data_IF_587955011250
#
_entry.id   IF_587955011250
#
_cell.length_a   1.000
_cell.length_b   1.000
_cell.length_c   1.000
_cell.angle_alpha   90.00
_cell.angle_beta   90.00
_cell.angle_gamma   90.00
#
_symmetry.space_group_name_H-M   'P 1'
#
loop_
_entity.id
_entity.type
_entity.pdbx_description
1 polymer ?
#
# COMPACT_ATOMS: atom_id res chain seq x y z
N UNK A 1 25.51 5.14 -10.46
CA UNK A 1 25.42 3.92 -11.16
C UNK A 1 24.63 3.66 -12.57
N UNK A 2 23.09 4.16 -12.59
CA UNK A 2 22.30 3.92 -14.31
C UNK A 2 23.32 5.00 -14.98
N UNK A 3 23.97 5.86 -15.33
CA UNK A 3 24.17 7.12 -16.12
C UNK A 3 25.97 6.41 -16.02
N UNK A 4 26.16 5.55 -15.30
CA UNK A 4 27.98 5.74 -15.70
C UNK A 4 28.15 3.74 -15.75
N UNK A 5 26.84 3.34 -16.15
CA UNK A 5 26.68 1.86 -16.55
C UNK A 5 27.90 1.21 -17.76
N UNK A 6 27.28 2.77 -18.62
CA UNK A 6 28.54 2.52 -20.08
C UNK A 6 29.87 2.55 -19.95
N UNK A 7 30.31 3.28 -18.61
CA UNK A 7 32.07 3.71 -18.54
C UNK A 7 32.79 2.50 -17.51
N UNK A 8 31.78 2.59 -16.63
CA UNK A 8 32.20 0.84 -15.56
C UNK A 8 31.26 0.02 -15.37
N UNK A 9 31.85 -1.22 -14.57
CA UNK A 9 31.18 -2.54 -14.68
C UNK A 9 30.19 -1.87 -13.01
N UNK A 10 28.60 -2.35 -13.05
CA UNK A 10 28.00 -2.69 -12.12
C UNK A 10 28.86 -3.08 -10.70
N UNK A 11 30.02 -4.25 -10.98
CA UNK A 11 29.86 -4.95 -9.58
C UNK A 11 31.32 -4.34 -9.30
N UNK A 12 32.10 -3.27 -9.81
CA UNK A 12 32.91 -2.26 -9.57
C UNK A 12 32.39 -1.53 -8.59
N UNK A 13 31.15 -0.42 -9.22
CA UNK A 13 30.10 0.38 -8.81
C UNK A 13 29.59 0.17 -6.97
N UNK A 14 29.25 -0.92 -7.00
CA UNK A 14 28.55 -1.72 -5.89
C UNK A 14 29.01 -2.03 -4.75
N UNK A 15 30.39 -2.20 -5.17
CA UNK A 15 31.42 -2.28 -4.15
C UNK A 15 32.10 -0.83 -3.92
N UNK A 16 32.01 0.03 -4.29
CA UNK A 16 32.22 1.15 -4.31
C UNK A 16 31.78 1.80 -2.92
N UNK A 17 30.37 1.41 -3.67
CA UNK A 17 29.25 2.32 -2.96
C UNK A 17 28.80 1.40 -1.97
N UNK A 18 29.19 0.38 -1.62
CA UNK A 18 28.81 -0.50 -0.49
C UNK A 18 27.29 -1.58 -0.31
N UNK A 19 26.75 -1.01 -1.67
CA UNK A 19 25.78 -1.98 -1.84
C UNK A 19 25.91 -3.24 -2.52
N UNK A 20 24.94 -4.32 -2.49
CA UNK A 20 25.28 -5.73 -3.02
C UNK A 20 24.44 -5.10 -4.43
N UNK A 21 25.20 -6.10 -5.43
CA UNK A 21 24.75 -5.92 -7.49
C UNK A 21 23.25 -6.49 -7.01
N UNK A 22 22.70 -7.25 -6.61
CA UNK A 22 21.07 -7.94 -6.05
C UNK A 22 20.25 -6.81 -6.15
N UNK A 23 21.19 -5.93 -5.03
CA UNK A 23 20.02 -5.06 -4.16
C UNK A 23 19.93 -3.59 -5.20
N UNK A 24 21.10 -3.69 -6.03
CA UNK A 24 20.79 -2.71 -6.94
C UNK A 24 19.99 -2.76 -8.19
N UNK A 25 20.14 -4.16 -8.66
CA UNK A 25 19.52 -4.78 -9.93
C UNK A 25 17.88 -4.71 -9.33
N UNK A 26 17.52 -5.23 -8.23
CA UNK A 26 16.45 -4.78 -7.35
C UNK A 26 15.72 -3.90 -7.84
N UNK A 27 16.37 -2.88 -7.24
CA UNK A 27 15.92 -1.06 -6.86
C UNK A 27 15.93 -1.00 -8.63
N UNK A 28 16.63 -1.02 -9.60
CA UNK A 28 16.35 -0.39 -10.71
C UNK A 28 15.20 -1.16 -11.41
N UNK A 29 14.87 -2.50 -11.48
CA UNK A 29 13.54 -3.34 -11.67
C UNK A 29 12.21 -2.42 -10.96
N UNK A 30 12.28 -2.21 -10.23
CA UNK A 30 11.48 -1.30 -9.18
C UNK A 30 11.43 -0.14 -9.48
N UNK A 31 12.08 0.88 -10.03
CA UNK A 31 12.32 2.02 -10.35
C UNK A 31 11.80 1.82 -11.75
N UNK A 32 12.05 0.75 -12.93
CA UNK A 32 11.49 0.48 -14.05
C UNK A 32 10.01 0.70 -14.14
N UNK A 33 9.74 -0.67 -13.26
CA UNK A 33 8.66 -0.67 -13.22
C UNK A 33 7.19 0.34 -12.78
N UNK A 34 7.56 1.15 -11.63
CA UNK A 34 6.65 2.21 -11.38
C UNK A 34 6.69 3.26 -12.88
N UNK A 35 8.28 3.39 -13.82
CA UNK A 35 8.49 4.32 -14.54
C UNK A 35 7.23 3.82 -16.06
N UNK A 36 7.25 2.62 -15.93
CA UNK A 36 6.39 2.52 -17.28
C UNK A 36 5.11 2.50 -16.68
N UNK A 37 4.46 2.44 -15.36
CA UNK A 37 3.12 2.08 -15.23
C UNK A 37 2.78 0.57 -15.33
N UNK A 38 3.27 -0.43 -14.97
CA UNK A 38 3.09 -1.79 -14.80
C UNK A 38 3.45 -2.07 -13.35
N UNK A 39 3.39 -0.89 -12.59
CA UNK A 39 3.57 -1.58 -11.38
C UNK A 39 2.09 -2.22 -10.64
N UNK A 40 1.86 -3.13 -11.09
CA UNK A 40 0.70 -4.30 -10.47
C UNK A 40 0.10 -4.02 -9.26
N UNK A 41 1.36 -3.62 -8.30
CA UNK A 41 0.93 -4.03 -6.83
C UNK A 41 0.54 -2.12 -6.74
N UNK A 42 0.72 -1.03 -7.28
CA UNK A 42 -0.08 0.04 -7.56
C UNK A 42 -1.11 -0.08 -7.65
N UNK A 43 -1.45 -0.77 -9.18
CA UNK A 43 -2.80 -0.61 -9.59
C UNK A 43 -3.94 -1.53 -8.23
N UNK A 44 -2.86 -2.58 -8.44
CA UNK A 44 -3.87 -3.09 -7.20
C UNK A 44 -4.50 -2.48 -5.91
N UNK A 45 -3.53 -1.35 -5.01
CA UNK A 45 -3.81 -0.87 -3.98
C UNK A 45 -4.92 0.24 -4.13
N UNK A 46 -4.65 0.77 -5.83
CA UNK A 46 -5.88 2.11 -6.55
C UNK A 46 -6.94 1.49 -6.54
N UNK A 47 -7.04 -0.04 -6.62
CA UNK A 47 -8.00 -0.19 -6.92
C UNK A 47 -8.94 -0.75 -6.07
N UNK A 48 -7.97 -1.29 -4.82
CA UNK A 48 -8.77 -1.41 -3.35
C UNK A 48 -8.98 -0.23 -2.76
N UNK A 49 -8.76 0.59 -2.67
CA UNK A 49 -8.98 2.02 -2.55
C UNK A 49 -10.04 2.82 -2.91
N UNK A 50 -10.83 2.23 -4.02
CA UNK A 50 -12.05 2.72 -4.52
C UNK A 50 -12.60 1.65 -3.68
N UNK A 51 -12.46 0.55 -3.86
CA UNK A 51 -13.65 -0.11 -3.15
C UNK A 51 -13.80 0.00 -1.71
N UNK A 52 -12.74 0.41 -0.30
CA UNK A 52 -12.92 0.84 0.69
C UNK A 52 -13.76 2.15 0.47
N UNK A 53 -13.71 3.20 0.06
CA UNK A 53 -14.33 4.23 -0.28
C UNK A 53 -15.78 4.25 -0.20
N UNK A 54 -15.92 3.59 -1.54
CA UNK A 54 -17.44 2.83 -2.09
C UNK A 54 -18.17 2.18 -0.43
N UNK A 55 -17.39 1.26 0.11
CA UNK A 55 -17.74 0.90 1.03
C UNK A 55 -18.03 1.55 2.64
N UNK A 56 -17.16 2.79 2.34
CA UNK A 56 -17.08 3.51 3.31
C UNK A 56 -18.40 4.71 3.25
N UNK A 57 -18.68 4.57 1.91
CA UNK A 57 -19.87 5.77 1.78
C UNK A 57 -21.07 5.28 1.73
N UNK A 58 -21.43 4.05 1.10
CA UNK A 58 -22.10 3.32 1.74
C UNK A 58 -22.67 2.58 2.86
N UNK A 59 -21.74 3.00 3.82
CA UNK A 59 -22.14 2.86 5.24
C UNK A 59 -22.57 3.88 6.05
N UNK A 60 -22.45 5.33 5.08
CA UNK A 60 -22.80 6.52 5.89
C UNK A 60 -21.50 6.97 6.52
N UNK A 61 -20.39 6.17 5.83
CA UNK A 61 -19.09 6.68 6.76
C UNK A 61 -19.18 6.33 8.18
N UNK A 62 -19.37 5.29 8.37
CA UNK A 62 -19.79 4.39 10.31
C UNK A 62 -18.68 3.85 10.27
N UNK A 63 -18.61 2.56 9.10
CA UNK A 63 -17.65 1.65 9.10
C UNK A 63 -16.24 2.21 8.82
N UNK A 64 -15.41 1.45 10.37
CA UNK A 64 -14.07 1.58 10.61
C UNK A 64 -13.29 0.50 9.55
N UNK A 65 -12.04 0.20 9.69
CA UNK A 65 -11.27 -0.55 9.18
C UNK A 65 -11.34 -2.29 9.57
N UNK A 66 -12.84 -2.54 10.76
CA UNK A 66 -12.72 -3.67 11.07
C UNK A 66 -13.74 -4.22 10.35
N UNK A 67 -14.80 -3.47 9.82
CA UNK A 67 -15.92 -4.01 9.36
C UNK A 67 -15.87 -3.51 7.34
N UNK A 68 -14.79 -2.72 7.60
CA UNK A 68 -14.46 -2.77 5.61
C UNK A 68 -13.89 -3.98 5.13
N UNK A 69 -12.65 -4.40 6.16
CA UNK A 69 -11.78 -5.64 6.09
C UNK A 69 -12.78 -6.81 5.50
N UNK A 70 -14.08 -6.75 6.29
CA UNK A 70 -14.95 -8.13 6.04
C UNK A 70 -15.26 -8.05 4.97
N UNK A 71 -16.47 -6.60 4.68
CA UNK A 71 -16.83 -5.92 3.41
C UNK A 71 -15.91 -6.41 1.99
N UNK A 72 -14.75 -6.07 1.76
CA UNK A 72 -13.68 -6.41 1.29
C UNK A 72 -13.61 -7.96 1.27
N UNK A 73 -13.65 -8.85 1.89
CA UNK A 73 -13.71 -9.96 1.77
C UNK A 73 -14.82 -10.52 1.20
N UNK A 74 -15.72 -10.29 1.86
CA UNK A 74 -17.16 -11.00 1.57
C UNK A 74 -17.99 -10.23 -0.41
N UNK A 75 -17.74 -9.26 -0.42
CA UNK A 75 -18.19 -8.31 -1.74
C UNK A 75 -17.37 -8.59 -2.61
N UNK A 76 -15.94 -8.64 -2.13
CA UNK A 76 -14.80 -8.53 -3.44
C UNK A 76 -13.82 -9.59 -3.57
N UNK A 77 -14.20 -10.56 -2.56
CA UNK A 77 -13.07 -11.86 -2.26
C UNK A 77 -11.58 -11.44 -2.26
N UNK A 78 -11.43 -10.34 -1.56
CA UNK A 78 -10.07 -9.34 -1.67
C UNK A 78 -10.03 -9.47 0.24
N UNK A 79 -8.82 -10.24 0.43
CA UNK A 79 -8.12 -10.40 1.70
C UNK A 79 -7.28 -9.82 1.96
N UNK A 80 -7.37 -8.87 2.61
CA UNK A 80 -6.38 -8.00 3.61
C UNK A 80 -5.99 -8.00 4.98
N UNK A 81 -5.00 -7.98 5.37
CA UNK A 81 -5.15 -7.56 7.12
C UNK A 81 -5.72 -6.13 7.59
N UNK A 82 -6.18 -6.44 8.40
CA UNK A 82 -7.11 -5.21 8.98
C UNK A 82 -6.11 -3.93 8.79
N UNK A 83 -4.49 -3.87 9.62
CA UNK A 83 -3.52 -2.66 9.47
C UNK A 83 -3.42 -2.29 8.20
N UNK A 84 -3.65 -3.15 7.01
CA UNK A 84 -3.55 -2.74 6.14
C UNK A 84 -4.64 -1.74 5.05
N UNK A 85 -5.97 -2.11 5.86
CA UNK A 85 -6.73 -1.49 5.16
C UNK A 85 -7.11 -0.21 5.92
N UNK A 86 -6.81 -0.08 7.56
CA UNK A 86 -6.75 1.00 8.53
C UNK A 86 -5.43 1.90 7.94
N UNK A 87 -4.39 1.36 7.54
CA UNK A 87 -3.52 2.38 6.92
C UNK A 87 -3.90 3.23 5.57
N UNK A 88 -4.59 2.10 4.55
CA UNK A 88 -4.81 2.91 3.05
C UNK A 88 -6.37 4.32 3.85
N UNK A 89 -7.07 3.09 4.17
CA UNK A 89 -8.07 4.66 5.04
C UNK A 89 -7.40 5.96 5.54
N UNK A 90 -6.12 5.96 6.34
CA UNK A 90 -5.44 6.66 6.91
C UNK A 90 -5.38 7.62 5.78
N UNK A 91 -4.46 7.10 4.55
CA UNK A 91 -3.64 8.02 3.90
C UNK A 91 -4.34 8.48 2.64
N UNK A 92 -5.90 8.38 2.66
CA UNK A 92 -6.99 8.75 1.90
C UNK A 92 -7.56 10.02 3.02
N UNK A 93 -7.33 9.95 4.18
CA UNK A 93 -8.13 10.85 5.18
C UNK A 93 -9.27 10.42 5.58
N UNK A 94 -9.96 9.08 5.69
CA UNK A 94 -11.04 8.88 6.04
C UNK A 94 -11.05 8.08 7.38
N UNK A 95 -12.43 8.02 8.07
CA UNK A 95 -12.16 6.94 9.28
C UNK A 95 -13.69 6.51 9.31
N UNK A 96 -13.93 5.51 9.97
CA UNK A 96 -14.98 5.28 10.92
C UNK A 96 -15.23 5.68 11.93
N UNK A 97 -16.60 5.90 11.90
CA UNK A 97 -17.42 6.44 13.63
C UNK A 97 -16.98 5.27 14.96
N UNK A 98 -15.76 5.87 15.97
CA UNK A 98 -16.10 5.02 17.20
C UNK A 98 -16.46 5.60 17.78
N UNK A 99 -17.53 5.73 18.63
CA UNK A 99 -18.09 6.25 19.59
C UNK A 99 -17.53 5.78 20.49
N UNK A 100 -17.25 6.80 22.14
CA UNK A 100 -16.79 6.26 23.41
C UNK A 100 -17.12 5.04 23.52
N UNK A 101 -16.84 4.70 24.56
CA UNK A 101 -17.13 3.42 25.55
C UNK A 101 -18.11 3.81 26.60
N UNK A 102 -19.28 3.58 26.88
CA UNK A 102 -20.06 3.81 28.04
C UNK A 102 -19.14 3.24 29.02
N UNK A 103 -19.23 4.74 29.79
CA UNK A 103 -18.67 4.33 31.59
C UNK A 103 -19.91 4.77 32.53
N UNK A 104 -20.11 3.31 33.16
CA UNK A 104 -21.52 4.11 34.24
C UNK A 104 -20.79 4.92 35.09
N UNK A 105 -21.77 5.66 35.87
CA UNK A 105 -21.28 6.41 36.85
C UNK A 105 -21.46 5.50 37.71
N UNK A 106 -20.73 5.82 38.84
CA UNK A 106 -20.44 5.59 40.15
C UNK A 106 -20.97 6.35 41.53
#
# INVERSE_FOLDING_TARGET
>A
MQQEKANYSIKRMARLLKVSRSGYYKWAHVQQKQLSGKDDRAAFYDDVDRKIHQIWKDSDEVYGAPRITAELAERYRISLNRKTVAKRMRMMGIEGISPRAFVPGT
#
